data_IF_406495123651
#
_entry.id   IF_406495123651
#
_cell.length_a   1.000
_cell.length_b   1.000
_cell.length_c   1.000
_cell.angle_alpha   90.00
_cell.angle_beta   90.00
_cell.angle_gamma   90.00
#
_symmetry.space_group_name_H-M   'P 1'
#
loop_
_entity.id
_entity.type
_entity.pdbx_description
1 polymer ?
#
# COMPACT_ATOMS: atom_id res chain seq x y z
N UNK A 1 30.26 11.76 -5.97
CA UNK A 1 29.10 11.10 -5.92
C UNK A 1 28.17 10.46 -5.05
N UNK A 2 26.83 10.03 -5.07
CA UNK A 2 26.53 9.35 -3.77
C UNK A 2 26.52 8.36 -4.62
N UNK A 3 26.96 7.05 -3.88
CA UNK A 3 26.68 5.56 -4.27
C UNK A 3 25.75 5.27 -4.97
N UNK A 4 25.36 4.32 -5.72
CA UNK A 4 23.73 3.95 -6.12
C UNK A 4 23.48 3.24 -5.03
N UNK A 5 22.30 3.68 -4.21
CA UNK A 5 21.89 3.09 -2.77
C UNK A 5 21.05 1.44 -3.74
N UNK A 6 22.43 0.08 -3.14
CA UNK A 6 21.28 -0.66 -3.28
C UNK A 6 20.23 -0.66 -2.77
N UNK A 7 18.86 -1.28 -3.95
CA UNK A 7 17.63 -1.32 -3.42
C UNK A 7 17.12 -1.71 -1.79
N UNK A 8 16.22 -1.36 -1.56
CA UNK A 8 16.16 -2.27 -0.17
C UNK A 8 15.63 -3.40 -0.29
N UNK A 9 16.35 -4.20 0.32
CA UNK A 9 15.63 -5.93 0.44
C UNK A 9 14.01 -5.56 1.27
N UNK A 10 13.38 -6.44 0.36
CA UNK A 10 12.31 -6.71 1.27
C UNK A 10 11.39 -7.68 0.90
N UNK A 11 10.45 -8.24 1.93
CA UNK A 11 10.25 -9.55 1.94
C UNK A 11 9.33 -9.64 1.59
N UNK A 12 8.13 -10.36 1.51
CA UNK A 12 6.75 -11.11 1.30
C UNK A 12 6.24 -11.71 2.07
N UNK A 13 5.49 -11.72 3.21
CA UNK A 13 5.04 -12.45 3.89
C UNK A 13 3.74 -12.72 4.18
N UNK A 14 3.25 -13.74 4.26
CA UNK A 14 1.48 -14.24 3.85
C UNK A 14 0.98 -14.19 4.97
N UNK A 15 -0.30 -12.87 5.26
CA UNK A 15 -1.14 -13.21 6.21
C UNK A 15 -2.56 -13.36 5.81
N UNK A 16 -3.81 -13.94 6.55
CA UNK A 16 -5.08 -14.49 6.30
C UNK A 16 -4.81 -14.92 4.70
N UNK A 17 -5.98 -14.26 4.16
CA UNK A 17 -6.37 -14.91 3.21
C UNK A 17 -5.76 -14.02 1.68
N UNK A 18 -5.45 -12.62 2.12
CA UNK A 18 -4.69 -11.97 1.07
C UNK A 18 -4.28 -11.08 1.21
N UNK A 19 -3.74 -10.97 2.68
CA UNK A 19 -2.48 -9.91 3.54
C UNK A 19 -1.43 -10.10 2.93
N UNK A 20 -0.39 -8.97 3.05
CA UNK A 20 0.90 -8.62 2.97
C UNK A 20 1.71 -8.56 4.39
N UNK A 21 2.16 -8.73 5.15
CA UNK A 21 3.03 -8.38 6.08
C UNK A 21 4.96 -8.65 5.17
N UNK A 22 5.02 -7.00 5.49
CA UNK A 22 6.03 -6.47 4.53
C UNK A 22 7.23 -6.51 5.85
N UNK A 23 8.74 -7.70 5.10
CA UNK A 23 9.34 -7.11 6.03
C UNK A 23 10.98 -6.66 5.77
N UNK A 24 11.15 -5.12 6.08
CA UNK A 24 12.31 -4.63 5.42
C UNK A 24 13.63 -5.41 6.08
N UNK A 25 14.72 -5.61 5.00
CA UNK A 25 16.05 -6.02 5.35
C UNK A 25 16.89 -5.05 6.28
N UNK A 26 17.42 -5.20 7.45
CA UNK A 26 18.44 -4.25 8.00
C UNK A 26 19.82 -5.08 7.83
N UNK A 27 20.72 -4.40 8.34
CA UNK A 27 22.41 -4.92 8.73
C UNK A 27 22.32 -6.05 10.04
N UNK A 28 23.13 -6.91 10.75
CA UNK A 28 23.18 -7.52 11.13
C UNK A 28 21.86 -8.46 11.09
N UNK A 29 21.86 -8.90 10.69
CA UNK A 29 20.41 -9.67 9.99
C UNK A 29 19.16 -9.64 10.99
N UNK A 30 18.92 -8.27 11.09
CA UNK A 30 17.68 -7.24 11.45
C UNK A 30 16.17 -7.10 10.48
N UNK A 31 15.19 -7.51 10.99
CA UNK A 31 13.89 -7.28 10.49
C UNK A 31 13.18 -5.90 10.91
N UNK A 32 12.13 -4.82 9.92
CA UNK A 32 11.34 -4.18 10.19
C UNK A 32 10.23 -4.45 9.94
N UNK A 33 9.07 -4.93 10.66
CA UNK A 33 7.96 -5.62 9.89
C UNK A 33 7.24 -4.17 9.93
N UNK A 34 6.09 -4.71 8.70
CA UNK A 34 5.42 -3.12 8.07
C UNK A 34 3.87 -4.01 8.06
N UNK A 35 2.78 -3.43 8.89
CA UNK A 35 1.57 -3.71 9.39
C UNK A 35 1.44 -5.55 9.77
N UNK A 36 2.11 -6.05 10.73
CA UNK A 36 1.72 -7.02 11.46
C UNK A 36 0.53 -7.54 11.60
N UNK A 37 -0.48 -7.96 10.80
CA UNK A 37 -1.97 -8.35 11.46
C UNK A 37 -1.87 -9.54 12.20
N UNK A 38 -1.03 -10.53 11.63
CA UNK A 38 -0.71 -12.02 12.00
C UNK A 38 0.99 -11.59 12.62
N UNK A 39 1.10 -12.41 14.35
CA UNK A 39 2.89 -12.91 14.71
C UNK A 39 2.46 -13.89 14.02
N UNK A 40 1.92 -15.45 14.12
CA UNK A 40 2.96 -16.41 13.86
C UNK A 40 3.69 -16.40 12.31
N UNK A 41 3.32 -15.42 11.19
CA UNK A 41 4.18 -16.15 10.29
C UNK A 41 5.30 -14.96 10.26
N UNK A 42 5.27 -14.05 10.73
CA UNK A 42 6.36 -12.89 10.89
C UNK A 42 7.64 -13.98 11.99
N UNK A 43 7.11 -14.33 12.92
CA UNK A 43 7.77 -15.27 13.70
C UNK A 43 8.67 -17.11 13.37
N UNK A 44 7.50 -17.29 12.77
CA UNK A 44 8.04 -18.26 11.45
C UNK A 44 9.30 -17.75 10.40
N UNK A 45 9.06 -16.60 10.17
CA UNK A 45 9.91 -16.08 8.95
C UNK A 45 11.54 -15.17 9.91
N UNK A 46 11.47 -14.95 11.36
CA UNK A 46 12.43 -14.47 11.98
C UNK A 46 13.03 -16.28 12.43
N UNK A 47 12.55 -17.46 12.72
CA UNK A 47 13.16 -18.08 12.85
C UNK A 47 13.76 -19.01 12.16
N UNK A 48 13.14 -18.95 11.11
CA UNK A 48 13.57 -19.64 9.51
C UNK A 48 14.96 -18.61 9.16
N UNK A 49 15.12 -17.71 9.38
CA UNK A 49 16.38 -16.91 8.83
C UNK A 49 17.29 -16.53 10.08
N UNK A 50 16.59 -16.63 11.18
CA UNK A 50 17.75 -16.49 12.40
C UNK A 50 17.62 -14.71 12.90
N UNK A 51 17.06 -14.24 11.91
CA UNK A 51 16.92 -12.94 12.51
C UNK A 51 16.47 -12.41 13.52
N UNK A 52 16.03 -11.07 14.05
CA UNK A 52 15.55 -10.55 14.95
C UNK A 52 14.85 -9.26 14.47
N UNK A 53 14.08 -8.83 15.39
CA UNK A 53 12.66 -7.96 14.93
C UNK A 53 13.11 -6.81 15.71
N UNK A 54 13.43 -5.31 14.77
CA UNK A 54 13.97 -4.60 15.14
C UNK A 54 12.84 -3.62 15.08
N UNK A 55 12.13 -3.24 14.90
CA UNK A 55 11.08 -2.21 14.64
C UNK A 55 9.93 -3.11 13.79
N UNK A 56 8.73 -2.30 14.06
CA UNK A 56 7.15 -2.14 13.75
C UNK A 56 7.03 -1.34 13.38
N UNK A 57 6.36 -1.08 11.41
CA UNK A 57 6.08 0.38 11.16
C UNK A 57 4.45 -0.35 10.81
N UNK A 58 3.61 0.59 11.39
CA UNK A 58 1.91 0.58 11.18
C UNK A 58 1.30 1.56 10.10
N UNK A 59 0.86 1.55 9.38
CA UNK A 59 -0.10 2.56 8.20
C UNK A 59 -1.55 3.16 8.88
N UNK A 60 -2.31 1.82 9.31
CA UNK A 60 -3.35 2.38 10.10
C UNK A 60 -4.04 1.37 11.11
N UNK A 61 -5.33 1.94 11.45
CA UNK A 61 -5.39 0.65 12.89
C UNK A 61 -6.32 -0.41 12.44
N UNK A 62 -6.62 -0.52 11.49
CA UNK A 62 -7.40 -2.18 11.38
C UNK A 62 -6.74 -3.21 11.39
N UNK A 63 -7.80 -4.28 12.15
CA UNK A 63 -7.14 -5.10 12.93
C UNK A 63 -6.02 -6.59 12.31
N UNK A 64 -6.77 -6.02 10.95
CA UNK A 64 -5.57 -7.41 10.26
C UNK A 64 -3.97 -6.43 9.21
N UNK A 65 -4.08 -5.16 9.96
CA UNK A 65 -2.96 -4.73 10.08
C UNK A 65 -1.79 -4.20 11.19
N UNK A 66 -2.61 -4.54 12.26
CA UNK A 66 -1.94 -4.55 13.80
C UNK A 66 -2.32 -5.32 14.44
N UNK A 67 -3.31 -6.62 14.26
CA UNK A 67 -3.64 -7.67 15.18
C UNK A 67 -2.55 -8.24 15.72
N UNK A 68 -1.23 -8.91 15.02
CA UNK A 68 -0.33 -9.64 15.53
C UNK A 68 0.84 -8.76 16.70
N UNK A 69 0.99 -7.30 16.72
CA UNK A 69 1.52 -6.28 17.12
C UNK A 69 1.97 -6.94 18.79
N UNK A 70 0.92 -6.86 19.26
CA UNK A 70 1.03 -7.52 20.85
C UNK A 70 1.60 -8.48 21.20
N UNK A 71 1.32 -9.82 20.33
CA UNK A 71 2.09 -11.24 20.32
C UNK A 71 3.09 -11.09 20.32
N UNK A 72 3.80 -9.42 19.34
CA UNK A 72 5.27 -9.49 18.81
C UNK A 72 5.64 -9.11 20.12
N UNK A 73 5.34 -8.36 20.75
CA UNK A 73 6.03 -7.79 21.71
C UNK A 73 6.11 -7.73 22.61
N UNK A 74 5.41 -9.45 22.89
CA UNK A 74 5.37 -10.43 24.32
C UNK A 74 6.61 -11.33 24.20
N UNK A 75 7.19 -11.29 23.04
CA UNK A 75 8.63 -12.03 22.76
C UNK A 75 9.64 -10.60 23.27
N UNK A 76 9.74 -9.75 23.31
CA UNK A 76 10.63 -8.72 23.64
C UNK A 76 10.60 -7.30 23.42
N UNK A 77 10.39 -6.24 23.70
CA UNK A 77 10.49 -4.85 23.75
C UNK A 77 11.23 -4.76 21.70
N UNK A 78 10.06 -3.90 21.11
CA UNK A 78 10.35 -3.30 19.56
C UNK A 78 9.69 -2.34 19.94
N UNK A 79 10.46 -1.47 19.31
CA UNK A 79 9.82 0.09 18.79
C UNK A 79 9.08 -0.28 18.00
N UNK A 80 7.84 0.87 18.20
CA UNK A 80 6.76 0.59 17.29
C UNK A 80 6.38 1.87 16.78
N UNK A 81 6.31 2.51 15.46
CA UNK A 81 6.26 3.56 15.31
C UNK A 81 4.63 3.44 13.92
N UNK A 82 3.69 4.28 14.31
CA UNK A 82 2.29 4.72 13.76
C UNK A 82 1.65 6.18 13.93
N UNK A 83 0.35 5.94 13.11
CA UNK A 83 -0.15 7.31 13.20
C UNK A 83 -0.46 7.69 14.49
N UNK A 84 -1.06 8.75 14.82
CA UNK A 84 -1.89 9.10 16.12
C UNK A 84 -3.19 8.48 15.92
N UNK A 85 -3.51 7.58 16.28
CA UNK A 85 -5.12 6.43 16.64
C UNK A 85 -5.41 5.97 17.65
N UNK A 86 -6.09 6.32 18.40
CA UNK A 86 -6.51 5.92 19.96
C UNK A 86 -7.17 4.39 19.79
N UNK A 87 -7.50 4.11 18.82
CA UNK A 87 -7.64 2.68 17.66
C UNK A 87 -7.13 1.29 18.36
N UNK A 88 -5.32 2.21 17.93
CA UNK A 88 -4.15 1.76 18.61
C UNK A 88 -4.03 1.11 19.90
N UNK A 89 -4.50 0.08 19.82
CA UNK A 89 -3.96 0.03 21.71
C UNK A 89 -3.03 -0.58 22.51
N UNK A 90 -1.81 -0.07 22.10
CA UNK A 90 -0.57 -0.80 22.39
C UNK A 90 0.03 1.00 22.55
N UNK A 91 1.06 0.81 22.84
CA UNK A 91 1.97 1.84 23.38
C UNK A 91 2.95 1.91 22.09
N UNK A 92 2.73 3.38 21.42
CA UNK A 92 3.58 3.13 20.24
C UNK A 92 3.90 4.43 19.98
N UNK A 93 5.09 4.80 19.03
CA UNK A 93 5.75 6.41 18.56
C UNK A 93 4.53 6.91 17.78
N UNK A 94 4.20 7.91 17.52
CA UNK A 94 3.75 8.70 16.98
C UNK A 94 3.70 9.53 16.12
N UNK A 95 3.76 9.26 14.59
CA UNK A 95 3.82 10.11 13.33
C UNK A 95 2.84 10.51 12.85
N UNK A 96 2.84 12.05 11.57
CA UNK A 96 2.55 12.34 11.00
C UNK A 96 3.25 12.87 10.06
N UNK A 97 2.61 13.58 9.21
CA UNK A 97 2.42 14.68 8.08
C UNK A 97 3.69 15.35 8.26
N UNK A 98 4.80 15.15 7.32
CA UNK A 98 6.15 15.46 7.31
C UNK A 98 7.28 15.31 8.51
N UNK A 99 6.82 14.46 9.39
CA UNK A 99 7.52 13.68 10.36
C UNK A 99 8.77 12.73 9.22
N UNK A 100 9.53 12.47 9.77
CA UNK A 100 10.58 11.02 9.42
C UNK A 100 10.96 10.51 10.58
N UNK A 101 10.25 9.34 10.06
CA UNK A 101 10.97 8.28 11.19
C UNK A 101 12.44 7.64 10.80
N UNK A 102 13.65 7.30 11.99
CA UNK A 102 14.72 7.48 11.48
C UNK A 102 15.45 6.06 12.66
N UNK A 103 15.80 4.96 11.93
CA UNK A 103 16.09 4.09 12.55
C UNK A 103 18.15 4.29 12.19
N UNK A 104 18.82 4.94 12.53
CA UNK A 104 20.23 5.75 12.49
C UNK A 104 21.02 4.04 12.82
N UNK A 105 20.69 3.28 13.68
CA UNK A 105 21.43 2.53 13.70
C UNK A 105 21.33 1.28 12.64
N UNK A 106 20.22 1.04 11.51
CA UNK A 106 19.75 0.34 10.66
C UNK A 106 20.20 1.10 9.34
N UNK A 107 20.60 2.60 9.40
CA UNK A 107 20.82 3.16 8.11
C UNK A 107 19.61 3.22 7.41
N UNK A 108 18.41 3.44 8.04
CA UNK A 108 17.18 3.42 7.49
C UNK A 108 16.49 5.05 7.65
N UNK A 109 15.49 5.20 6.94
CA UNK A 109 14.78 6.21 7.40
C UNK A 109 13.40 6.58 6.74
N UNK A 110 12.43 6.62 7.11
CA UNK A 110 10.97 7.08 5.85
C UNK A 110 10.24 8.42 6.13
N UNK A 111 10.14 9.09 5.05
CA UNK A 111 9.15 10.12 5.24
C UNK A 111 7.84 9.83 5.49
N UNK A 112 6.83 10.73 6.15
CA UNK A 112 5.75 10.23 6.72
C UNK A 112 5.10 11.08 5.82
N UNK A 113 4.04 10.32 5.17
CA UNK A 113 2.92 10.87 4.06
C UNK A 113 1.59 10.52 4.76
N UNK A 114 0.96 11.80 5.62
CA UNK A 114 -0.56 11.56 5.44
C UNK A 114 -1.32 11.26 4.27
N UNK A 115 -2.02 10.37 4.71
CA UNK A 115 -3.20 9.78 3.37
C UNK A 115 -4.18 9.58 3.53
N UNK A 116 -5.37 10.55 4.23
CA UNK A 116 -6.40 10.11 4.04
C UNK A 116 -7.85 9.69 2.94
N UNK A 117 -8.17 8.66 3.59
CA UNK A 117 -9.38 8.17 2.44
C UNK A 117 -10.17 6.72 3.19
N UNK A 118 -8.98 5.92 3.16
CA UNK A 118 -9.17 4.53 3.82
C UNK A 118 -9.95 4.75 5.23
N UNK A 119 -8.70 5.07 5.92
CA UNK A 119 -8.97 5.79 7.24
C UNK A 119 -8.75 7.37 7.14
N UNK A 120 -9.21 8.13 8.31
CA UNK A 120 -8.45 9.45 8.55
C UNK A 120 -7.35 9.59 9.17
N UNK A 121 -6.38 8.59 9.83
CA UNK A 121 -5.74 8.80 10.79
C UNK A 121 -4.64 7.80 9.66
N UNK A 122 -4.83 7.25 8.40
CA UNK A 122 -3.82 6.89 7.56
C UNK A 122 -2.39 7.34 7.13
N UNK A 123 -1.20 6.80 7.15
CA UNK A 123 0.14 6.89 6.86
C UNK A 123 0.38 6.33 5.84
N UNK A 124 1.45 6.35 4.88
CA UNK A 124 2.62 5.94 4.32
C UNK A 124 4.06 6.26 4.85
N UNK A 125 4.57 5.51 4.62
CA UNK A 125 6.21 5.37 4.71
C UNK A 125 6.56 5.44 3.48
N UNK A 126 7.23 6.69 3.15
CA UNK A 126 8.17 6.87 1.90
C UNK A 126 9.84 6.78 2.21
N UNK A 127 10.61 5.92 1.31
CA UNK A 127 11.94 6.08 1.68
C UNK A 127 13.01 4.67 0.61
N UNK A 128 14.19 4.89 0.50
CA UNK A 128 15.11 3.68 -0.12
C UNK A 128 14.20 3.69 -1.57
N UNK A 129 13.46 4.30 -1.95
CA UNK A 129 12.90 4.21 -3.66
C UNK A 129 11.70 2.76 -2.80
N UNK A 130 11.03 2.83 -1.74
CA UNK A 130 10.03 1.87 -1.17
C UNK A 130 9.10 3.11 -1.18
N UNK A 131 7.51 2.74 -0.89
CA UNK A 131 6.49 3.11 -0.40
C UNK A 131 5.03 1.93 0.15
N UNK A 132 5.40 2.28 1.36
CA UNK A 132 4.28 1.60 2.21
C UNK A 132 3.29 1.93 2.12
N UNK A 133 2.42 1.58 2.03
CA UNK A 133 1.17 2.49 1.61
C UNK A 133 -0.49 2.02 2.31
N UNK A 134 -0.04 1.11 3.09
CA UNK A 134 -0.89 0.29 3.50
C UNK A 134 -2.30 0.02 2.54
N UNK A 135 -3.72 0.60 2.94
CA UNK A 135 -4.50 0.08 2.18
C UNK A 135 -5.61 1.42 1.11
N UNK A 136 -4.37 2.35 1.11
CA UNK A 136 -4.31 3.74 0.38
C UNK A 136 -4.41 3.41 -1.03
N UNK A 137 -3.61 2.94 -2.01
CA UNK A 137 -3.01 2.68 -2.58
C UNK A 137 -2.86 1.03 -3.29
N UNK A 138 -3.62 0.74 -4.22
CA UNK A 138 -3.87 -0.76 -4.65
C UNK A 138 -2.83 -0.94 -5.87
N UNK A 139 -2.52 -2.47 -6.45
CA UNK A 139 -2.15 -2.24 -7.73
C UNK A 139 -3.20 -2.62 -8.47
N UNK A 140 -3.32 -1.79 -9.78
CA UNK A 140 -4.27 -1.35 -9.96
C UNK A 140 -5.62 -0.92 -9.93
N UNK A 141 -5.69 -0.41 -8.16
CA UNK A 141 -6.56 -0.16 -7.45
C UNK A 141 -6.46 1.07 -6.28
N UNK A 142 -7.65 1.04 -5.45
CA UNK A 142 -7.14 1.85 -4.22
C UNK A 142 -8.01 0.72 -3.08
N UNK A 143 -8.21 1.48 -1.97
CA UNK A 143 -9.13 1.30 -0.97
C UNK A 143 -10.70 1.64 -0.92
N UNK A 144 -10.95 1.21 -0.59
CA UNK A 144 -12.13 1.72 0.13
C UNK A 144 -12.65 2.47 1.14
N UNK A 145 -13.13 3.59 0.55
CA UNK A 145 -13.22 4.79 1.66
C UNK A 145 -14.07 4.58 3.26
N UNK A 146 -13.55 3.91 4.09
CA UNK A 146 -14.67 4.05 5.62
C UNK A 146 -14.94 4.75 6.11
N UNK A 147 -13.66 5.75 6.07
CA UNK A 147 -13.70 7.29 7.28
C UNK A 147 -13.82 8.68 6.67
N UNK A 148 -12.90 8.57 5.59
CA UNK A 148 -12.87 9.68 4.58
C UNK A 148 -13.67 10.05 3.41
N UNK A 149 -13.55 11.05 2.50
CA UNK A 149 -14.49 11.47 0.96
C UNK A 149 -13.62 11.51 -0.30
N UNK A 150 -14.41 11.42 -0.79
CA UNK A 150 -13.84 10.86 -2.40
C UNK A 150 -12.56 12.47 -2.47
N UNK A 151 -12.83 13.83 -2.15
CA UNK A 151 -11.80 14.41 -1.94
C UNK A 151 -10.33 14.20 -1.98
N UNK A 152 -10.77 13.57 -0.45
CA UNK A 152 -9.87 13.29 0.61
C UNK A 152 -8.34 12.04 0.02
N UNK A 153 -9.21 11.39 -0.44
CA UNK A 153 -8.83 10.00 -1.09
C UNK A 153 -8.23 10.35 -2.76
N UNK A 154 -8.66 11.22 -3.14
CA UNK A 154 -8.27 11.43 -4.53
C UNK A 154 -6.43 12.26 -4.55
N UNK A 155 -6.76 13.50 -3.31
CA UNK A 155 -5.67 14.17 -3.20
C UNK A 155 -4.64 13.58 -2.33
N UNK A 156 -4.60 12.22 -1.45
CA UNK A 156 -4.15 11.04 -0.91
C UNK A 156 -3.36 10.30 -2.42
N UNK A 157 -3.91 10.14 -3.33
CA UNK A 157 -3.46 9.54 -4.35
C UNK A 157 -2.55 9.96 -5.39
N UNK A 158 -3.17 11.33 -5.56
CA UNK A 158 -2.29 12.31 -6.17
C UNK A 158 -1.23 12.18 -6.05
N UNK A 159 -0.85 12.29 -4.78
CA UNK A 159 0.26 12.84 -3.93
C UNK A 159 1.66 11.60 -4.12
N UNK A 160 0.74 10.28 -3.92
CA UNK A 160 1.60 8.89 -3.88
C UNK A 160 1.64 9.12 -5.70
N UNK A 161 0.77 9.25 -6.59
CA UNK A 161 1.15 9.43 -8.23
C UNK A 161 1.99 9.74 -8.07
N UNK A 162 2.46 10.67 -7.57
CA UNK A 162 3.62 12.22 -8.35
C UNK A 162 4.93 12.00 -7.54
N UNK A 163 5.43 10.85 -6.31
CA UNK A 163 6.17 10.10 -6.30
C UNK A 163 7.03 9.72 -6.89
N UNK A 164 8.94 9.53 -7.20
CA UNK A 164 9.55 9.10 -8.39
C UNK A 164 9.00 8.04 -9.20
N UNK A 165 8.73 7.64 -10.20
CA UNK A 165 8.24 6.42 -10.84
C UNK A 165 8.48 5.35 -11.20
N UNK A 166 10.01 5.53 -10.39
CA UNK A 166 10.72 3.95 -10.22
C UNK A 166 10.25 3.15 -8.20
N UNK A 167 9.73 3.85 -7.99
CA UNK A 167 9.24 3.47 -6.46
C UNK A 167 8.62 2.45 -6.58
N UNK A 168 8.81 1.59 -5.60
CA UNK A 168 7.91 0.19 -5.74
C UNK A 168 7.32 0.71 -4.51
N UNK A 169 5.85 0.29 -5.03
CA UNK A 169 4.68 -0.20 -4.10
C UNK A 169 4.57 -0.90 -3.42
N UNK A 170 4.61 -1.37 -1.69
CA UNK A 170 4.25 -2.52 -1.18
C UNK A 170 3.20 -1.56 -0.26
N UNK A 171 1.59 -2.83 -1.02
CA UNK A 171 0.39 -2.04 -0.06
C UNK A 171 -0.29 -3.64 0.11
N UNK A 172 -0.91 -3.26 1.26
CA UNK A 172 -1.60 -4.31 2.06
C UNK A 172 -1.85 -5.57 1.58
N UNK A 173 -2.48 -5.76 0.63
CA UNK A 173 -3.19 -6.61 0.09
C UNK A 173 -2.87 -7.02 -1.56
N UNK A 174 -3.06 -8.69 -1.86
CA UNK A 174 -2.80 -8.92 -3.25
C UNK A 174 -4.51 -8.74 -4.12
N UNK A 175 -4.90 -7.97 -4.23
CA UNK A 175 -5.95 -7.72 -4.70
C UNK A 175 -6.05 -7.32 -6.25
N UNK A 176 -4.70 -7.59 -6.42
CA UNK A 176 -4.39 -7.19 -8.08
C UNK A 176 -5.30 -7.68 -9.38
N UNK A 177 -5.48 -8.92 -9.56
CA UNK A 177 -6.33 -9.45 -10.11
C UNK A 177 -7.82 -9.20 -10.40
N UNK A 178 -8.20 -8.86 -9.21
CA UNK A 178 -9.56 -8.19 -8.97
C UNK A 178 -9.96 -6.83 -9.13
N UNK A 179 -8.69 -6.36 -9.14
CA UNK A 179 -8.46 -4.94 -9.64
C UNK A 179 -8.29 -4.97 -11.18
N UNK A 180 -7.57 -5.62 -11.53
CA UNK A 180 -7.88 -5.57 -13.16
C UNK A 180 -8.51 -5.77 -13.79
N UNK A 181 -9.16 -6.43 -13.13
CA UNK A 181 -10.81 -7.37 -13.90
C UNK A 181 -11.77 -5.44 -14.12
N UNK A 182 -11.51 -5.03 -12.96
CA UNK A 182 -12.24 -3.31 -13.09
C UNK A 182 -12.07 -2.53 -13.36
N UNK A 183 -10.25 -2.33 -13.87
CA UNK A 183 -9.64 -1.36 -14.60
C UNK A 183 -10.26 -1.70 -15.93
N UNK A 184 -9.99 -2.68 -16.83
CA UNK A 184 -10.28 -2.94 -18.05
C UNK A 184 -12.00 -2.75 -18.62
N UNK A 185 -12.81 -3.22 -17.42
CA UNK A 185 -14.06 -2.72 -17.63
C UNK A 185 -14.54 -1.04 -17.55
N UNK A 186 -13.40 -0.31 -16.93
CA UNK A 186 -13.48 1.27 -16.85
C UNK A 186 -13.24 1.50 -17.75
N UNK A 187 -11.59 0.79 -18.34
CA UNK A 187 -10.62 1.25 -19.99
C UNK A 187 -10.66 -0.10 -20.82
N UNK A 188 -11.02 -0.50 -21.20
CA UNK A 188 -11.10 -1.35 -22.26
C UNK A 188 -10.11 -1.64 -23.12
N UNK A 189 -9.24 -0.14 -23.63
CA UNK A 189 -8.86 -0.24 -24.92
C UNK A 189 -7.20 0.51 -24.31
N UNK A 190 -7.14 -0.04 -22.69
CA UNK A 190 -5.78 0.35 -22.26
C UNK A 190 -5.19 -0.76 -22.43
N UNK A 191 -4.00 -1.00 -23.23
CA UNK A 191 -2.98 -2.30 -23.55
C UNK A 191 -2.43 -2.92 -22.49
N UNK A 192 -1.52 -1.54 -21.80
CA UNK A 192 -0.90 -1.51 -21.03
C UNK A 192 -1.63 -2.68 -19.72
N UNK A 193 -3.12 -2.41 -19.52
CA UNK A 193 -3.70 -2.98 -18.27
C UNK A 193 -3.64 -4.36 -18.95
N UNK A 194 -4.10 -4.68 -20.01
CA UNK A 194 -4.29 -5.86 -20.34
C UNK A 194 -3.14 -7.10 -20.32
N UNK A 195 -2.29 -6.54 -20.43
CA UNK A 195 -0.70 -7.15 -20.64
C UNK A 195 -0.23 -7.41 -19.27
N UNK A 196 -0.42 -6.35 -18.26
CA UNK A 196 -0.55 -6.47 -16.88
C UNK A 196 -1.59 -7.66 -16.60
N UNK A 197 -2.46 -7.59 -16.46
CA UNK A 197 -3.42 -8.86 -16.19
C UNK A 197 -3.40 -10.14 -16.40
N UNK A 198 -2.45 -10.20 -17.87
CA UNK A 198 -1.62 -11.76 -18.16
C UNK A 198 -0.70 -11.49 -17.70
N UNK A 199 -0.26 -10.90 -17.24
CA UNK A 199 1.78 -11.24 -16.45
C UNK A 199 0.83 -11.80 -15.32
N UNK A 200 0.09 -11.34 -14.46
CA UNK A 200 -0.14 -11.11 -13.16
C UNK A 200 -1.53 -12.54 -13.19
N UNK A 201 -2.11 -12.98 -14.04
CA UNK A 201 -2.50 -14.47 -14.21
C UNK A 201 -1.75 -15.26 -14.50
N UNK A 202 -1.03 -15.34 -15.15
CA UNK A 202 0.45 -16.34 -14.68
C UNK A 202 1.19 -16.37 -13.38
N UNK A 203 1.78 -15.07 -12.40
CA UNK A 203 2.16 -15.07 -11.54
C UNK A 203 1.14 -15.95 -10.00
N UNK A 204 0.08 -15.39 -10.31
CA UNK A 204 -1.05 -16.26 -9.37
C UNK A 204 -1.23 -17.36 -9.14
N UNK A 205 -0.90 -18.25 -10.56
CA UNK A 205 -1.02 -19.48 -11.29
C UNK A 205 -0.05 -20.23 -10.78
N UNK A 206 1.40 -19.42 -10.39
CA UNK A 206 2.48 -20.13 -10.12
C UNK A 206 2.48 -19.74 -8.44
N UNK A 207 1.54 -19.28 -7.64
CA UNK A 207 1.39 -19.10 -6.65
C UNK A 207 2.45 -18.03 -5.76
N UNK A 208 2.78 -17.30 -6.58
CA UNK A 208 3.69 -15.96 -6.85
C UNK A 208 2.95 -14.41 -6.40
N UNK A 209 4.07 -13.88 -5.51
CA UNK A 209 3.25 -12.81 -5.73
C UNK A 209 3.37 -11.45 -6.39
N UNK A 210 2.04 -10.61 -7.06
CA UNK A 210 1.98 -9.43 -8.41
C UNK A 210 3.07 -8.17 -7.80
N UNK A 211 3.17 -8.46 -6.14
CA UNK A 211 4.07 -6.61 -5.67
C UNK A 211 5.16 -7.56 -5.42
N UNK A 212 5.92 -6.27 -5.45
CA UNK A 212 5.82 -5.23 -5.14
C UNK A 212 5.16 -4.36 -7.01
N UNK A 213 4.54 -3.39 -7.04
CA UNK A 213 4.67 -2.95 -8.59
C UNK A 213 5.21 -1.59 -8.41
N UNK A 214 5.61 -0.82 -9.69
CA UNK A 214 6.50 0.10 -9.42
C UNK A 214 5.70 1.38 -9.78
N UNK A 215 5.15 2.72 -9.27
CA UNK A 215 5.01 3.52 -10.13
C UNK A 215 4.37 3.65 -11.41
N UNK A 216 5.19 3.87 -12.43
CA UNK A 216 5.87 3.97 -13.27
C UNK A 216 4.26 2.86 -14.47
N UNK A 217 4.25 1.79 -13.62
CA UNK A 217 3.42 0.76 -13.76
C UNK A 217 1.77 1.53 -13.44
N UNK A 218 1.61 1.60 -11.91
CA UNK A 218 0.50 2.07 -11.79
C UNK A 218 -0.43 3.24 -12.63
N UNK A 219 0.57 4.47 -12.67
CA UNK A 219 0.01 5.13 -13.44
C UNK A 219 -0.59 4.66 -14.84
N UNK A 220 -0.02 4.08 -15.79
CA UNK A 220 -0.08 3.50 -16.96
C UNK A 220 -1.64 2.93 -17.03
N UNK A 221 -2.00 1.97 -15.52
CA UNK A 221 -2.72 0.56 -15.72
C UNK A 221 -3.87 0.90 -14.30
N UNK A 222 -4.14 1.90 -13.43
CA UNK A 222 -4.71 2.14 -12.93
C UNK A 222 -5.55 3.38 -12.73
N UNK A 223 -7.03 2.75 -12.77
CA UNK A 223 -7.85 4.00 -13.24
C UNK A 223 -8.44 5.00 -11.84
N UNK A 224 -8.02 4.59 -10.69
CA UNK A 224 -7.71 5.21 -9.46
C UNK A 224 -7.00 6.70 -9.51
N UNK A 225 -6.06 6.82 -10.42
CA UNK A 225 -4.53 7.62 -10.34
C UNK A 225 -4.92 8.25 -12.16
N UNK A 226 -6.11 7.87 -12.62
CA UNK A 226 -6.06 8.28 -14.51
C UNK A 226 -6.93 9.10 -14.36
N UNK A 227 -7.88 9.96 -13.29
CA UNK A 227 -9.32 10.28 -13.18
C UNK A 227 -9.03 11.25 -14.27
N UNK A 228 -8.39 11.75 -14.68
CA UNK A 228 -7.92 12.98 -15.84
C UNK A 228 -7.46 12.41 -17.14
N UNK A 229 -7.77 11.42 -17.03
CA UNK A 229 -7.40 10.45 -18.57
C UNK A 229 -8.81 10.57 -19.63
N UNK A 230 -9.38 11.39 -20.76
CA UNK A 230 -10.48 11.36 -21.31
C UNK A 230 -11.10 10.18 -20.99
N UNK A 231 -10.64 8.86 -21.79
CA UNK A 231 -11.46 7.57 -21.99
C UNK A 231 -11.90 7.29 -20.42
N UNK A 232 -10.96 7.22 -19.11
CA UNK A 232 -11.76 6.94 -17.64
C UNK A 232 -12.51 7.71 -16.96
N UNK A 233 -12.62 9.35 -17.77
CA UNK A 233 -13.51 10.08 -17.54
C UNK A 233 -14.79 9.77 -18.16
N UNK A 234 -14.85 9.87 -19.84
CA UNK A 234 -15.73 9.16 -20.36
C UNK A 234 -16.75 8.12 -19.09
N UNK A 235 -15.79 6.70 -19.57
CA UNK A 235 -16.22 5.37 -18.48
C UNK A 235 -17.08 5.55 -17.44
N UNK A 236 -16.78 6.59 -16.45
CA UNK A 236 -17.01 7.14 -14.94
C UNK A 236 -18.36 7.71 -15.33
N UNK A 237 -18.46 8.97 -16.80
CA UNK A 237 -19.77 9.67 -16.84
C UNK A 237 -20.76 8.69 -17.62
N UNK A 238 -20.63 7.84 -18.30
CA UNK A 238 -21.61 7.16 -18.73
C UNK A 238 -22.02 6.13 -17.31
N UNK A 239 -21.40 5.76 -16.90
CA UNK A 239 -21.73 5.16 -15.15
C UNK A 239 -22.47 5.67 -14.50
N UNK A 240 -22.01 6.70 -14.77
CA UNK A 240 -22.98 7.71 -13.67
C UNK A 240 -24.25 8.27 -14.20
N UNK A 241 -24.12 8.36 -15.71
CA UNK A 241 -25.75 8.50 -16.30
C UNK A 241 -25.46 10.23 -16.80
N UNK A 242 -24.54 10.79 -16.37
CA UNK A 242 -24.54 12.29 -16.35
C UNK A 242 -23.19 13.02 -16.67
N UNK A 243 -22.56 14.50 -16.77
CA UNK A 243 -21.41 14.51 -16.74
C UNK A 243 -21.10 14.81 -15.50
N UNK A 244 -19.31 14.92 -14.75
CA UNK A 244 -18.66 14.92 -13.99
C UNK A 244 -17.67 16.11 -14.09
N UNK A 245 -17.28 16.75 -13.06
CA UNK A 245 -16.84 17.95 -13.05
C UNK A 245 -14.91 18.26 -12.93
N UNK A 246 -15.28 17.28 -11.60
CA UNK A 246 -13.97 17.39 -10.73
C UNK A 246 -13.33 15.91 -10.93
N UNK A 247 -12.29 15.91 -11.06
CA UNK A 247 -10.84 14.31 -11.16
C UNK A 247 -11.68 13.28 -9.62
N UNK A 248 -11.54 14.66 -8.60
CA UNK A 248 -12.20 13.92 -7.47
C UNK A 248 -13.82 13.27 -7.81
N UNK A 249 -14.63 14.04 -8.58
CA UNK A 249 -16.14 13.34 -8.64
C UNK A 249 -16.03 12.08 -9.62
N UNK A 250 -15.20 12.56 -10.62
CA UNK A 250 -14.44 11.03 -11.35
C UNK A 250 -14.09 9.61 -10.62
N UNK A 251 -13.27 10.12 -9.39
CA UNK A 251 -12.82 8.79 -8.61
C UNK A 251 -13.75 8.60 -7.59
N UNK A 252 -14.67 9.27 -7.25
CA UNK A 252 -15.68 8.58 -6.33
C UNK A 252 -16.66 8.13 -7.07
N UNK A 253 -16.51 8.43 -8.03
CA UNK A 253 -17.59 7.43 -9.10
C UNK A 253 -17.22 6.10 -9.26
N UNK A 254 -16.21 6.07 -10.10
CA UNK A 254 -15.41 4.70 -10.14
C UNK A 254 -15.14 3.56 -8.91
N UNK A 255 -14.89 4.46 -7.78
CA UNK A 255 -14.75 3.68 -6.19
C UNK A 255 -16.13 3.39 -5.99
N UNK A 256 -17.29 3.84 -6.40
CA UNK A 256 -18.48 3.85 -6.29
C UNK A 256 -19.54 2.19 -7.18
N UNK A 257 -18.83 2.68 -8.42
CA UNK A 257 -18.47 1.56 -9.36
C UNK A 257 -18.17 0.82 -8.63
N UNK A 258 -16.83 0.63 -8.46
CA UNK A 258 -15.95 -0.94 -8.13
C UNK A 258 -16.36 -1.37 -6.61
N UNK A 259 -17.24 -0.58 -5.69
CA UNK A 259 -17.89 -1.10 -4.65
C UNK A 259 -18.95 -2.48 -4.92
N UNK A 260 -19.91 -2.05 -5.89
CA UNK A 260 -20.49 -2.92 -6.83
C UNK A 260 -20.29 -4.01 -7.61
N UNK A 261 -19.26 -3.47 -7.87
CA UNK A 261 -18.42 -4.83 -8.93
C UNK A 261 -18.20 -5.99 -8.71
N UNK A 262 -18.82 -7.02 -9.32
CA UNK A 262 -18.25 -8.34 -9.18
C UNK A 262 -17.70 -9.33 -9.74
#
# INVERSE_FOLDING_TARGET
MPTPSSALGVRAVRAFTDNYIWLIEAPENRLIAVDPGEAAPVRAELERSGASLAAILLTHHHPDHIGGVAELLAAGPVRVVGPADSRIPMAIETVGEGDRCEFPDLGLGFDILHVPGHTLSHIAFFGHGALFCGDTLFSAGCGRMFEGTPKQMWTSLSRLRDLPPETLMYCGHEYTAANLRFALTAEPANTATSEYRDRVARLRAADQPSLPSPLSLERRVNPFLRCEVPGVRQAAAAHAGRPLQGDDEVFGTLRAWKDQFR
#
